data_IF_739139712063
#
_entry.id   IF_739139712063
#
_cell.length_a   1.000
_cell.length_b   1.000
_cell.length_c   1.000
_cell.angle_alpha   90.00
_cell.angle_beta   90.00
_cell.angle_gamma   90.00
#
_symmetry.space_group_name_H-M   'P 1'
#
loop_
_entity.id
_entity.type
_entity.pdbx_description
1 polymer ?
#
# COMPACT_ATOMS: atom_id res chain seq x y z
N UNK A 1 -6.39 23.88 32.73
CA UNK A 1 -5.44 23.02 32.67
C UNK A 1 -3.97 23.96 32.80
N UNK A 2 -2.83 23.48 33.70
CA UNK A 2 -2.07 24.46 33.89
C UNK A 2 -1.01 24.36 33.10
N UNK A 3 0.40 24.96 32.98
CA UNK A 3 1.57 24.99 32.30
C UNK A 3 2.35 23.46 32.06
N UNK A 4 2.39 22.83 33.52
CA UNK A 4 3.11 21.48 33.49
C UNK A 4 2.45 20.52 32.56
N UNK A 5 0.59 20.77 33.13
CA UNK A 5 -0.07 19.42 32.23
C UNK A 5 -0.34 19.86 30.52
N UNK A 6 -0.17 21.23 30.37
CA UNK A 6 -0.40 21.13 28.77
C UNK A 6 1.31 20.65 28.43
N UNK A 7 2.22 21.27 28.95
CA UNK A 7 3.71 20.51 28.47
C UNK A 7 3.60 19.06 28.51
N UNK A 8 3.02 18.21 29.81
CA UNK A 8 3.19 16.71 30.09
C UNK A 8 2.39 16.09 28.99
N UNK A 9 1.22 16.80 28.43
CA UNK A 9 0.35 16.39 27.11
C UNK A 9 1.07 16.75 25.87
N UNK A 10 1.82 17.63 25.84
CA UNK A 10 2.34 17.77 24.06
C UNK A 10 3.42 16.63 24.25
N UNK A 11 4.20 16.59 25.18
CA UNK A 11 5.17 15.63 25.13
C UNK A 11 4.76 14.26 24.99
N UNK A 12 3.58 13.35 25.36
CA UNK A 12 3.03 12.72 25.07
C UNK A 12 2.85 12.66 23.65
N UNK A 13 2.02 13.59 23.02
CA UNK A 13 1.95 13.51 21.48
C UNK A 13 2.93 12.95 20.97
N UNK A 14 4.34 14.39 20.95
CA UNK A 14 5.55 14.14 20.49
C UNK A 14 6.07 12.76 20.91
N UNK A 15 6.48 12.28 21.76
CA UNK A 15 6.44 10.96 21.98
C UNK A 15 6.32 9.52 21.50
N UNK A 16 4.58 9.90 21.09
CA UNK A 16 3.88 8.99 19.87
C UNK A 16 4.50 8.66 18.48
N UNK A 17 4.63 10.34 18.28
CA UNK A 17 5.42 10.39 16.50
C UNK A 17 6.54 10.07 16.50
N UNK A 18 7.47 9.09 17.27
CA UNK A 18 8.02 8.04 16.84
C UNK A 18 8.05 6.71 17.30
N UNK A 19 6.78 6.51 17.19
CA UNK A 19 5.77 5.28 17.02
C UNK A 19 6.50 4.58 18.77
N UNK A 20 5.80 3.36 18.82
CA UNK A 20 5.63 2.44 19.77
C UNK A 20 6.52 0.86 19.35
N UNK A 21 7.14 0.04 20.04
CA UNK A 21 7.93 -1.00 19.93
C UNK A 21 9.22 -0.81 19.87
N UNK A 22 9.94 -1.73 19.66
CA UNK A 22 11.51 -1.99 19.22
C UNK A 22 11.16 -1.72 17.27
N UNK A 23 12.12 -0.31 17.17
CA UNK A 23 12.15 0.19 15.99
C UNK A 23 12.55 -1.50 14.86
N UNK A 24 12.29 -2.23 14.06
CA UNK A 24 12.67 -2.89 13.05
C UNK A 24 14.08 -2.72 12.64
N UNK A 25 14.79 -3.38 12.87
CA UNK A 25 16.55 -3.36 11.79
C UNK A 25 16.42 -3.73 11.02
N UNK A 26 17.72 -3.17 10.16
CA UNK A 26 17.82 -3.46 8.66
C UNK A 26 17.93 -4.87 8.45
N UNK A 27 18.18 -5.85 9.11
CA UNK A 27 18.70 -7.51 9.03
C UNK A 27 17.39 -7.50 8.03
N UNK A 28 16.40 -7.23 8.24
CA UNK A 28 15.08 -7.60 7.35
C UNK A 28 15.29 -7.62 6.09
N UNK A 29 16.22 -6.80 5.75
CA UNK A 29 15.91 -5.84 4.27
C UNK A 29 17.79 -6.22 3.61
N UNK A 30 18.45 -6.95 4.17
CA UNK A 30 19.69 -7.27 3.92
C UNK A 30 19.38 -9.16 3.59
N UNK A 31 19.32 -9.23 2.27
CA UNK A 31 19.32 -10.59 1.92
C UNK A 31 20.61 -10.52 0.87
N UNK A 32 21.40 -9.93 1.32
CA UNK A 32 23.38 -10.07 0.44
C UNK A 32 24.00 -11.07 1.13
N UNK A 33 23.54 -12.06 1.97
CA UNK A 33 24.29 -13.45 2.17
C UNK A 33 23.90 -14.35 1.02
N UNK A 34 22.50 -14.18 1.00
CA UNK A 34 22.30 -15.26 0.08
C UNK A 34 22.44 -15.19 -1.59
N UNK A 35 22.41 -13.71 -1.65
CA UNK A 35 22.89 -13.01 -3.21
C UNK A 35 24.12 -13.26 -3.09
N UNK A 36 25.26 -13.04 -2.10
CA UNK A 36 26.67 -13.75 -2.17
C UNK A 36 26.87 -14.99 -2.67
N UNK A 37 25.85 -16.00 -2.20
CA UNK A 37 25.47 -17.41 -1.95
C UNK A 37 25.89 -17.54 -4.01
N UNK A 38 24.50 -17.02 -4.01
CA UNK A 38 23.83 -17.28 -5.79
C UNK A 38 24.81 -16.65 -6.42
N UNK A 39 25.71 -15.52 -6.28
CA UNK A 39 26.77 -15.07 -6.88
C UNK A 39 28.13 -16.26 -7.30
N UNK A 40 28.38 -17.04 -5.86
CA UNK A 40 28.80 -17.88 -5.81
C UNK A 40 28.86 -18.87 -6.90
N UNK A 41 27.48 -19.40 -6.68
CA UNK A 41 26.95 -20.70 -7.49
C UNK A 41 27.21 -20.26 -9.00
N UNK A 42 26.72 -18.87 -9.54
CA UNK A 42 26.77 -18.62 -11.12
C UNK A 42 28.61 -18.39 -11.14
N UNK A 43 29.47 -18.03 -10.38
CA UNK A 43 30.57 -18.20 -10.86
C UNK A 43 31.17 -19.54 -10.66
N UNK A 44 30.97 -20.54 -10.14
CA UNK A 44 31.59 -21.89 -9.74
C UNK A 44 30.49 -22.85 -11.19
N UNK A 45 29.68 -22.28 -11.59
CA UNK A 45 29.19 -23.23 -12.59
C UNK A 45 29.72 -23.25 -14.00
N UNK A 46 30.95 -22.59 -14.18
CA UNK A 46 31.64 -22.43 -15.05
C UNK A 46 32.04 -23.92 -15.98
N UNK A 47 31.11 -23.65 -17.29
CA UNK A 47 31.18 -24.42 -18.65
C UNK A 47 32.32 -25.41 -18.84
N UNK A 48 33.57 -24.70 -18.61
CA UNK A 48 35.13 -25.39 -19.01
C UNK A 48 36.15 -26.43 -18.43
N UNK A 49 35.36 -26.46 -17.10
CA UNK A 49 35.58 -27.80 -16.74
C UNK A 49 35.08 -29.46 -17.13
N UNK A 50 33.32 -28.83 -17.72
CA UNK A 50 32.98 -30.52 -18.57
C UNK A 50 32.57 -29.99 -19.74
N UNK A 51 32.58 -29.00 -20.70
CA UNK A 51 32.55 -28.51 -22.17
C UNK A 51 32.80 -27.38 -22.98
N UNK A 52 33.22 -27.72 -23.91
CA UNK A 52 34.03 -26.72 -24.37
C UNK A 52 33.84 -26.47 -26.02
N UNK A 53 34.22 -24.91 -26.34
CA UNK A 53 33.44 -24.63 -27.62
C UNK A 53 33.10 -23.12 -27.34
N UNK A 54 32.25 -22.63 -28.63
CA UNK A 54 31.85 -20.94 -28.74
C UNK A 54 30.30 -21.00 -28.14
N UNK A 55 30.14 -22.16 -27.97
CA UNK A 55 28.38 -22.11 -26.80
C UNK A 55 29.31 -22.45 -25.50
N UNK A 56 30.11 -23.07 -24.73
CA UNK A 56 30.79 -22.86 -23.38
C UNK A 56 31.55 -21.24 -22.94
N UNK A 57 31.89 -20.70 -24.21
CA UNK A 57 32.17 -19.42 -24.17
C UNK A 57 31.27 -18.40 -23.86
N UNK A 58 30.54 -18.44 -24.51
CA UNK A 58 29.23 -17.74 -24.36
C UNK A 58 28.29 -18.24 -23.13
N UNK A 59 28.53 -18.92 -22.37
CA UNK A 59 28.02 -18.92 -21.17
C UNK A 59 28.44 -19.09 -20.06
N UNK A 60 30.13 -19.08 -19.97
CA UNK A 60 30.73 -18.39 -18.71
C UNK A 60 30.92 -16.88 -19.27
N UNK A 61 30.56 -16.35 -20.11
CA UNK A 61 30.44 -15.11 -20.40
C UNK A 61 28.87 -14.91 -19.18
N UNK A 62 28.05 -15.34 -20.03
CA UNK A 62 26.56 -15.33 -19.10
C UNK A 62 26.30 -14.93 -17.41
N UNK A 63 27.34 -16.00 -16.60
CA UNK A 63 27.06 -16.87 -15.82
C UNK A 63 28.12 -15.80 -15.01
N UNK A 64 28.97 -14.63 -15.85
CA UNK A 64 29.99 -13.83 -15.33
C UNK A 64 29.54 -12.95 -15.24
N UNK A 65 28.31 -12.14 -16.21
CA UNK A 65 27.53 -11.23 -15.84
C UNK A 65 26.44 -11.39 -14.74
N UNK A 66 25.78 -12.64 -14.82
CA UNK A 66 24.80 -12.94 -13.81
C UNK A 66 25.75 -12.70 -12.23
N UNK A 67 26.73 -13.58 -12.20
CA UNK A 67 27.57 -13.32 -11.14
C UNK A 67 27.63 -11.44 -10.81
N UNK A 68 27.94 -10.61 -11.76
CA UNK A 68 28.40 -9.28 -11.50
C UNK A 68 26.59 -8.64 -10.98
N UNK A 69 25.73 -9.24 -11.13
CA UNK A 69 24.65 -8.75 -11.06
C UNK A 69 24.15 -8.91 -9.63
N UNK A 70 24.51 -10.15 -9.84
CA UNK A 70 23.97 -10.73 -8.05
C UNK A 70 24.68 -9.92 -6.99
N UNK A 71 26.40 -9.71 -6.99
CA UNK A 71 27.04 -8.74 -6.79
C UNK A 71 26.44 -7.44 -6.15
N UNK A 72 25.97 -6.95 -7.19
CA UNK A 72 26.05 -5.24 -7.39
C UNK A 72 24.33 -5.12 -6.28
N UNK A 73 23.23 -5.98 -6.75
CA UNK A 73 22.09 -6.74 -5.58
C UNK A 73 22.50 -6.77 -4.34
N UNK A 74 23.55 -7.82 -4.01
CA UNK A 74 24.10 -7.97 -2.27
C UNK A 74 24.62 -6.37 -2.05
N UNK A 75 25.49 -5.79 -2.35
CA UNK A 75 25.63 -4.42 -2.31
C UNK A 75 24.63 -3.32 -1.47
N UNK A 76 23.38 -3.59 -2.62
CA UNK A 76 22.38 -2.47 -2.68
C UNK A 76 21.61 -2.71 -1.21
N UNK A 77 20.81 -4.07 -1.04
CA UNK A 77 20.39 -4.68 -0.14
C UNK A 77 20.95 -4.57 0.98
N UNK A 78 22.41 -4.14 1.30
CA UNK A 78 22.89 -4.31 2.54
C UNK A 78 23.29 -3.15 3.25
N UNK A 79 22.95 -1.88 1.75
CA UNK A 79 22.93 -0.43 1.83
C UNK A 79 21.21 -0.15 2.47
N UNK A 80 20.37 -0.42 2.35
CA UNK A 80 19.07 -0.45 2.28
C UNK A 80 18.97 -0.86 3.54
N UNK A 81 19.31 -2.04 4.36
CA UNK A 81 19.51 -2.46 5.53
C UNK A 81 20.13 -1.65 6.38
N UNK A 82 21.24 -0.91 5.84
CA UNK A 82 22.45 -0.07 7.42
C UNK A 82 21.27 1.45 7.03
N UNK A 83 20.41 1.65 6.10
CA UNK A 83 19.31 2.96 6.26
C UNK A 83 18.59 2.40 6.97
N UNK A 84 17.87 1.65 6.97
CA UNK A 84 16.97 1.04 7.99
C UNK A 84 17.22 1.55 9.37
N UNK A 85 18.42 0.58 9.59
CA UNK A 85 19.12 0.67 10.40
C UNK A 85 19.23 1.81 11.27
N UNK A 86 18.95 2.71 10.45
CA UNK A 86 20.05 4.53 10.50
C UNK A 86 18.77 4.94 11.15
N UNK A 87 17.26 4.09 9.99
CA UNK A 87 15.92 5.38 10.75
C UNK A 87 15.38 4.84 12.07
N UNK A 88 15.99 3.58 12.55
CA UNK A 88 15.13 3.16 13.81
C UNK A 88 16.66 3.33 14.94
N UNK A 89 17.36 4.11 14.64
CA UNK A 89 18.55 4.63 15.30
C UNK A 89 18.02 6.16 15.51
N UNK A 90 17.83 7.19 14.85
CA UNK A 90 17.27 8.30 14.49
C UNK A 90 15.81 8.03 15.86
N UNK A 91 14.88 7.19 15.46
CA UNK A 91 13.86 7.04 16.02
C UNK A 91 14.20 6.41 17.57
N UNK A 92 15.06 5.76 17.81
CA UNK A 92 15.51 5.33 19.60
C UNK A 92 15.77 6.73 20.09
N UNK A 93 17.01 7.26 19.58
CA UNK A 93 17.42 8.48 19.97
C UNK A 93 16.54 9.73 20.32
N UNK A 94 15.87 9.74 19.61
CA UNK A 94 14.46 10.69 19.40
C UNK A 94 13.81 10.81 20.81
N UNK A 95 13.31 9.78 21.16
CA UNK A 95 12.45 8.58 21.97
C UNK A 95 13.33 9.26 23.76
N UNK A 96 14.82 8.48 23.57
CA UNK A 96 15.72 9.06 24.69
C UNK A 96 15.42 10.16 25.39
N UNK A 97 15.70 11.32 23.96
CA UNK A 97 16.10 12.95 24.30
C UNK A 97 14.94 13.14 25.02
N UNK A 98 13.59 12.76 24.37
CA UNK A 98 12.08 13.25 24.80
C UNK A 98 12.29 12.75 26.18
N UNK A 99 12.66 11.84 26.45
CA UNK A 99 12.08 11.09 28.03
C UNK A 99 12.75 11.73 29.05
N UNK A 100 14.31 12.31 28.31
CA UNK A 100 15.10 13.39 29.15
C UNK A 100 14.87 14.50 29.39
N UNK A 101 14.41 15.05 28.37
CA UNK A 101 13.43 16.77 28.21
C UNK A 101 12.53 16.58 29.65
N UNK A 102 11.61 15.21 29.07
CA UNK A 102 10.18 15.29 30.10
C UNK A 102 11.14 15.36 32.09
N UNK A 103 12.21 14.79 32.11
CA UNK A 103 12.56 14.09 33.32
C UNK A 103 13.10 15.31 34.08
N UNK A 104 13.82 16.13 33.00
CA UNK A 104 14.69 17.40 33.09
C UNK A 104 13.58 18.24 34.08
N UNK A 105 12.47 18.99 33.08
CA UNK A 105 10.95 19.79 33.64
C UNK A 105 10.75 18.91 34.83
N UNK A 106 10.10 18.01 34.89
CA UNK A 106 9.42 17.29 35.92
C UNK A 106 10.46 17.65 37.24
N UNK A 107 11.86 17.38 37.30
CA UNK A 107 12.86 17.35 38.15
C UNK A 107 12.92 19.47 38.74
N UNK A 108 13.17 19.61 37.28
CA UNK A 108 13.34 21.40 37.93
C UNK A 108 11.85 22.04 37.96
N UNK A 109 10.87 21.85 37.85
CA UNK A 109 9.65 21.92 38.58
C UNK A 109 9.26 21.90 40.06
N UNK A 110 9.91 20.08 40.18
CA UNK A 110 9.55 19.96 41.70
C UNK A 110 10.85 20.74 42.58
N UNK A 111 11.45 21.52 41.99
CA UNK A 111 12.54 22.33 42.79
C UNK A 111 11.95 23.69 43.52
N UNK A 112 11.09 24.24 42.28
CA UNK A 112 10.34 25.58 43.05
C UNK A 112 9.15 25.41 43.88
N UNK A 113 9.90 26.15 44.96
CA UNK A 113 9.38 26.11 46.58
C UNK A 113 7.61 26.40 45.91
N UNK A 114 7.25 26.09 46.94
CA UNK A 114 5.36 26.15 47.16
C UNK A 114 4.88 26.99 47.69
N UNK A 115 4.71 28.42 46.49
CA UNK A 115 4.21 29.49 47.14
C UNK A 115 3.09 30.05 46.16
N UNK A 116 2.23 30.98 46.53
CA UNK A 116 1.41 31.46 45.38
C UNK A 116 1.98 31.84 43.88
N UNK A 117 2.86 32.13 43.93
CA UNK A 117 3.91 32.37 42.68
C UNK A 117 4.27 31.06 42.04
N UNK A 118 3.84 30.11 42.68
CA UNK A 118 4.72 28.95 41.84
C UNK A 118 4.35 28.37 40.50
N UNK A 119 3.42 28.72 40.01
CA UNK A 119 2.65 28.63 38.67
C UNK A 119 3.91 29.44 37.36
N UNK A 120 3.64 30.82 37.90
CA UNK A 120 4.53 31.88 37.05
C UNK A 120 6.05 31.56 37.15
N UNK A 121 6.91 31.23 38.24
CA UNK A 121 8.25 30.54 38.16
C UNK A 121 7.97 29.36 37.73
N UNK A 122 6.93 28.59 37.04
CA UNK A 122 7.54 26.85 36.36
C UNK A 122 7.31 27.31 34.77
N UNK A 123 6.90 28.22 34.39
CA UNK A 123 6.56 28.81 32.79
C UNK A 123 7.95 28.80 31.99
N UNK A 124 9.28 29.37 32.59
CA UNK A 124 10.34 29.25 32.16
C UNK A 124 11.17 28.30 32.32
N UNK A 125 10.88 26.97 32.93
CA UNK A 125 11.13 25.93 32.47
C UNK A 125 10.05 25.06 31.89
N UNK A 126 9.13 25.05 31.74
CA UNK A 126 8.27 24.78 30.37
C UNK A 126 8.66 25.12 29.33
N UNK A 127 8.74 26.82 29.14
CA UNK A 127 9.28 27.20 27.85
C UNK A 127 11.06 26.59 27.13
N UNK A 128 11.47 26.38 28.39
CA UNK A 128 12.23 25.50 27.42
C UNK A 128 12.25 24.15 27.22
N UNK A 129 11.69 23.51 28.14
CA UNK A 129 11.62 22.27 27.67
C UNK A 129 10.81 22.03 26.84
N UNK A 130 10.00 22.59 26.47
CA UNK A 130 9.11 22.78 24.64
C UNK A 130 9.92 23.17 23.58
N UNK A 131 11.22 24.05 24.14
CA UNK A 131 11.68 24.72 22.67
C UNK A 131 12.85 23.35 22.05
N UNK A 132 13.51 22.78 23.97
CA UNK A 132 14.11 21.43 23.80
C UNK A 132 13.39 20.23 22.93
N UNK A 133 11.73 19.90 23.28
CA UNK A 133 11.43 18.93 22.47
C UNK A 133 11.47 19.47 20.78
N UNK A 134 10.57 20.77 20.60
CA UNK A 134 10.57 21.32 19.37
C UNK A 134 11.95 20.78 18.65
N UNK A 135 12.95 21.18 18.61
CA UNK A 135 14.08 20.89 18.30
C UNK A 135 14.61 19.61 17.80
N UNK A 136 14.27 18.78 19.01
CA UNK A 136 14.40 17.38 18.61
C UNK A 136 13.52 16.58 17.73
N UNK A 137 12.50 17.37 17.88
CA UNK A 137 11.48 17.11 16.74
C UNK A 137 11.79 17.29 15.04
N UNK A 138 12.35 18.47 14.70
CA UNK A 138 13.23 19.26 13.95
C UNK A 138 14.03 18.38 13.29
N UNK A 139 15.03 18.17 14.30
CA UNK A 139 16.76 17.56 13.62
C UNK A 139 15.91 16.16 13.56
N UNK A 140 14.90 15.48 14.52
CA UNK A 140 14.81 14.18 13.97
C UNK A 140 13.68 13.72 12.55
N UNK A 141 13.22 14.52 12.16
CA UNK A 141 12.59 14.94 10.85
C UNK A 141 14.05 14.91 9.80
N UNK A 142 14.61 16.42 10.06
CA UNK A 142 16.08 16.22 8.87
C UNK A 142 16.37 15.23 8.94
N UNK A 143 16.90 14.70 9.77
CA UNK A 143 17.76 12.97 9.57
C UNK A 143 17.07 12.31 9.21
N UNK A 144 15.52 12.09 8.91
CA UNK A 144 14.62 10.73 8.68
C UNK A 144 14.36 11.27 7.42
N UNK A 145 14.42 12.51 6.66
CA UNK A 145 14.23 12.98 4.93
C UNK A 145 15.12 12.37 4.58
N UNK A 146 16.69 12.70 5.16
CA UNK A 146 17.62 12.75 4.69
C UNK A 146 18.07 10.85 4.45
N UNK A 147 17.57 10.09 5.52
CA UNK A 147 17.88 8.49 5.20
C UNK A 147 16.37 8.54 4.20
N UNK A 148 15.44 9.00 3.48
CA UNK A 148 14.29 8.79 3.22
C UNK A 148 14.82 8.84 1.79
N UNK A 149 15.53 10.04 1.36
CA UNK A 149 16.42 10.70 0.43
C UNK A 149 17.76 9.42 -0.31
N UNK A 150 18.10 9.04 0.15
CA UNK A 150 18.88 8.09 0.73
C UNK A 150 18.09 6.50 0.03
N UNK A 151 17.46 6.39 0.46
CA UNK A 151 16.74 5.02 0.27
C UNK A 151 16.22 5.50 -0.99
N UNK A 152 15.82 6.53 -1.49
CA UNK A 152 15.28 6.65 -2.77
C UNK A 152 16.47 6.26 -4.03
N UNK A 153 17.06 6.89 -3.45
CA UNK A 153 18.67 6.73 -4.69
C UNK A 153 18.79 5.38 -4.41
N UNK A 154 19.22 4.92 -3.78
CA UNK A 154 19.32 3.19 -3.44
C UNK A 154 18.48 2.39 -4.88
N UNK A 155 16.91 3.27 -4.89
CA UNK A 155 15.60 2.60 -5.69
C UNK A 155 16.35 2.92 -6.69
N UNK A 156 16.76 4.30 -7.27
CA UNK A 156 17.50 4.74 -8.64
C UNK A 156 18.29 3.12 -9.06
N UNK A 157 19.11 3.33 -8.12
CA UNK A 157 20.34 2.27 -8.51
C UNK A 157 19.88 0.75 -9.09
N UNK A 158 18.42 0.42 -7.79
CA UNK A 158 17.61 -0.85 -8.32
C UNK A 158 17.03 -0.82 -9.33
N UNK A 159 16.88 0.49 -9.89
CA UNK A 159 16.47 0.20 -11.72
C UNK A 159 16.98 0.34 -12.87
N UNK A 160 18.67 1.10 -12.17
CA UNK A 160 19.25 0.94 -13.62
C UNK A 160 19.99 -0.86 -13.65
N UNK A 161 20.01 -1.50 -12.28
CA UNK A 161 20.27 -2.71 -12.06
C UNK A 161 19.04 -3.35 -13.16
N UNK A 162 17.86 -3.68 -13.07
CA UNK A 162 17.10 -3.75 -13.93
C UNK A 162 17.34 -3.23 -16.00
N UNK A 163 17.53 -2.55 -15.86
CA UNK A 163 17.66 -1.92 -17.44
C UNK A 163 19.34 -2.43 -17.96
N UNK A 164 19.67 -2.94 -17.44
CA UNK A 164 21.13 -3.38 -17.91
C UNK A 164 21.07 -4.55 -17.71
N UNK A 165 20.47 -5.35 -19.23
CA UNK A 165 21.10 -6.46 -20.27
C UNK A 165 21.59 -7.82 -19.43
N UNK A 166 20.57 -8.44 -19.11
CA UNK A 166 20.57 -10.07 -19.26
C UNK A 166 20.26 -9.96 -21.29
N UNK A 167 21.38 -10.38 -21.45
CA UNK A 167 21.06 -10.36 -23.11
C UNK A 167 19.89 -12.11 -24.18
N UNK A 168 18.89 -11.86 -23.88
CA UNK A 168 17.68 -12.55 -24.31
C UNK A 168 18.54 -14.18 -25.32
N UNK A 169 18.52 -14.93 -24.73
CA UNK A 169 18.38 -16.05 -25.35
C UNK A 169 17.74 -16.57 -26.18
N UNK A 170 18.23 -16.42 -28.07
CA UNK A 170 17.44 -17.05 -28.79
C UNK A 170 16.64 -18.55 -27.85
N UNK A 171 15.49 -18.48 -27.62
CA UNK A 171 14.38 -19.38 -27.06
C UNK A 171 13.69 -19.46 -26.26
N UNK A 172 13.79 -18.22 -25.55
CA UNK A 172 12.47 -17.93 -24.55
C UNK A 172 12.16 -16.41 -25.20
N UNK A 173 10.78 -16.25 -25.01
CA UNK A 173 9.68 -15.46 -25.56
C UNK A 173 10.32 -14.52 -24.25
N UNK A 174 10.43 -12.87 -25.41
CA UNK A 174 11.21 -11.36 -25.11
C UNK A 174 10.94 -11.06 -23.66
N UNK A 175 11.21 -10.46 -22.73
CA UNK A 175 11.43 -9.36 -21.33
C UNK A 175 9.58 -9.37 -21.72
N UNK A 176 9.00 -9.75 -20.70
CA UNK A 176 7.49 -9.50 -20.77
C UNK A 176 7.74 -7.69 -20.17
N UNK A 177 6.66 -6.73 -21.20
CA UNK A 177 6.37 -5.24 -20.38
C UNK A 177 5.72 -5.69 -19.29
N UNK A 178 6.25 -4.68 -17.91
CA UNK A 178 5.29 -5.10 -16.88
C UNK A 178 3.88 -4.76 -17.34
N UNK A 179 3.56 -4.47 -17.96
CA UNK A 179 2.14 -4.12 -18.02
C UNK A 179 1.24 -5.00 -19.03
N UNK A 180 2.28 -5.82 -19.45
CA UNK A 180 2.04 -7.26 -20.65
C UNK A 180 1.93 -8.41 -19.29
N UNK A 181 2.83 -8.12 -17.90
CA UNK A 181 2.79 -9.25 -17.30
C UNK A 181 1.91 -9.00 -16.39
N UNK A 182 1.18 -7.96 -15.94
CA UNK A 182 0.14 -7.62 -15.19
C UNK A 182 -1.10 -7.91 -15.67
N UNK A 183 -1.36 -7.56 -16.85
CA UNK A 183 -2.21 -8.50 -18.14
C UNK A 183 -2.15 -9.85 -17.83
N UNK A 184 -1.56 -10.42 -17.63
CA UNK A 184 -1.28 -12.37 -17.79
C UNK A 184 -1.31 -12.55 -16.53
N UNK A 185 -0.70 -11.95 -15.16
CA UNK A 185 -0.95 -12.41 -13.97
C UNK A 185 -2.68 -12.31 -13.34
N UNK A 186 -3.01 -11.24 -13.46
CA UNK A 186 -4.14 -10.60 -13.12
C UNK A 186 -5.91 -11.05 -13.72
N UNK A 187 -5.68 -12.12 -13.83
CA UNK A 187 -6.56 -12.85 -14.30
C UNK A 187 -7.05 -14.15 -13.52
N UNK A 188 -8.24 -14.11 -13.17
CA UNK A 188 -8.87 -15.24 -12.13
C UNK A 188 -10.10 -16.12 -13.45
N UNK A 189 -10.08 -17.14 -12.61
CA UNK A 189 -11.17 -18.32 -13.86
C UNK A 189 -12.57 -17.91 -13.34
N UNK A 190 -13.16 -17.95 -14.39
CA UNK A 190 -15.01 -17.52 -14.27
C UNK A 190 -15.56 -18.14 -13.01
N UNK A 191 -16.17 -18.09 -12.54
CA UNK A 191 -16.81 -18.71 -11.41
C UNK A 191 -17.89 -19.58 -11.84
N UNK A 192 -17.60 -20.97 -12.04
CA UNK A 192 -18.30 -22.47 -12.35
C UNK A 192 -19.72 -22.17 -12.17
N UNK A 193 -20.59 -21.20 -10.78
CA UNK A 193 -21.69 -20.88 -11.23
C UNK A 193 -22.77 -19.73 -11.61
N UNK A 194 -21.29 -18.93 -12.76
CA UNK A 194 -21.69 -17.97 -12.93
C UNK A 194 -22.37 -16.89 -12.62
N UNK A 195 -23.11 -15.52 -13.22
CA UNK A 195 -23.36 -14.75 -12.18
C UNK A 195 -25.09 -14.53 -11.99
N UNK A 196 -25.39 -14.18 -11.17
CA UNK A 196 -26.62 -14.54 -10.55
C UNK A 196 -26.86 -12.64 -9.88
N UNK A 197 -28.68 -12.38 -10.23
CA UNK A 197 -29.29 -11.08 -9.24
C UNK A 197 -29.15 -11.21 -7.98
N UNK A 198 -28.04 -10.76 -7.34
CA UNK A 198 -28.54 -10.64 -5.42
C UNK A 198 -29.13 -10.12 -4.72
N UNK A 199 -30.09 -10.45 -3.97
CA UNK A 199 -30.61 -9.41 -3.16
C UNK A 199 -30.76 -10.04 -1.64
N UNK A 200 -29.98 -8.89 -0.39
CA UNK A 200 -30.06 -9.17 0.78
C UNK A 200 -31.38 -9.86 1.20
N UNK A 201 -30.67 -11.09 1.86
CA UNK A 201 -32.08 -11.86 2.86
C UNK A 201 -32.73 -10.78 4.06
N UNK A 202 -34.26 -11.20 4.31
CA UNK A 202 -34.90 -10.23 5.27
C UNK A 202 -35.01 -8.97 4.92
N UNK A 203 -35.71 -8.41 6.07
CA UNK A 203 -36.53 -6.95 5.84
C UNK A 203 -35.53 -5.76 5.48
N UNK A 204 -34.38 -6.05 4.78
CA UNK A 204 -33.36 -5.34 4.04
C UNK A 204 -33.22 -5.44 2.96
N UNK A 205 -33.87 -6.51 1.95
CA UNK A 205 -34.61 -6.83 0.80
C UNK A 205 -35.31 -5.74 0.45
N UNK A 206 -36.36 -5.44 1.40
CA UNK A 206 -37.32 -4.88 0.98
C UNK A 206 -37.56 -3.53 0.08
N UNK A 207 -35.87 -2.93 0.17
CA UNK A 207 -35.69 -1.69 -0.57
C UNK A 207 -34.60 -1.59 -1.36
N UNK A 208 -33.88 -2.67 -1.47
CA UNK A 208 -32.69 -2.46 -2.32
C UNK A 208 -32.73 -3.47 -3.82
N UNK A 209 -32.57 -2.71 -4.61
CA UNK A 209 -32.66 -3.24 -6.43
C UNK A 209 -31.41 -4.36 -6.17
N UNK A 210 -32.20 -5.42 -7.14
CA UNK A 210 -31.08 -6.40 -7.21
C UNK A 210 -29.50 -6.16 -7.79
N UNK A 211 -29.04 -6.76 -7.74
CA UNK A 211 -26.99 -6.45 -7.39
C UNK A 211 -26.51 -7.82 -8.74
N UNK A 212 -26.49 -7.34 -9.61
CA UNK A 212 -25.38 -8.35 -10.50
C UNK A 212 -23.95 -8.61 -10.23
N UNK A 213 -23.93 -9.90 -9.53
CA UNK A 213 -22.84 -10.36 -9.11
C UNK A 213 -22.34 -11.88 -9.37
N UNK A 214 -21.28 -12.17 -9.30
CA UNK A 214 -20.80 -13.52 -9.61
C UNK A 214 -21.62 -14.58 -8.43
N UNK A 215 -22.03 -15.95 -8.47
CA UNK A 215 -22.49 -16.79 -7.48
C UNK A 215 -20.86 -16.66 -6.21
N UNK A 216 -20.22 -16.61 -6.25
CA UNK A 216 -19.19 -16.69 -5.46
C UNK A 216 -18.74 -15.66 -4.90
N UNK A 217 -19.20 -14.64 -5.35
CA UNK A 217 -19.57 -13.24 -4.13
C UNK A 217 -20.91 -12.65 -4.08
N UNK A 218 -21.95 -13.79 -4.49
CA UNK A 218 -22.86 -14.07 -3.29
C UNK A 218 -23.07 -14.53 -2.23
N UNK A 219 -22.78 -15.57 -2.07
CA UNK A 219 -22.09 -16.84 -1.21
C UNK A 219 -21.50 -15.79 -0.07
N UNK A 220 -20.12 -15.02 -0.34
CA UNK A 220 -19.46 -13.80 0.14
C UNK A 220 -20.43 -13.14 1.15
N UNK A 221 -21.31 -12.41 0.38
CA UNK A 221 -22.31 -11.56 1.06
C UNK A 221 -23.37 -12.18 1.83
N UNK A 222 -23.75 -13.10 1.35
CA UNK A 222 -24.70 -14.11 1.93
C UNK A 222 -24.46 -14.70 3.85
N UNK A 223 -23.17 -14.52 3.88
CA UNK A 223 -22.51 -14.98 5.11
C UNK A 223 -22.19 -13.41 5.95
N UNK A 224 -22.48 -12.11 5.47
CA UNK A 224 -22.29 -10.72 5.87
C UNK A 224 -23.60 -10.61 7.09
N UNK A 225 -23.37 -10.23 8.17
CA UNK A 225 -24.71 -9.18 9.06
C UNK A 225 -25.08 -8.01 8.21
N UNK A 226 -26.48 -7.95 8.45
CA UNK A 226 -27.12 -6.99 8.14
C UNK A 226 -26.45 -5.73 8.13
N UNK A 227 -25.61 -5.02 9.41
CA UNK A 227 -24.75 -3.71 9.32
C UNK A 227 -23.15 -3.80 8.76
N UNK A 228 -22.88 -5.12 8.24
CA UNK A 228 -21.40 -5.15 7.55
C UNK A 228 -21.89 -4.84 6.09
N UNK A 229 -23.30 -5.74 5.46
CA UNK A 229 -23.76 -5.31 4.31
C UNK A 229 -24.44 -3.79 4.42
N UNK A 230 -25.06 -3.02 4.81
CA UNK A 230 -24.90 -1.02 5.19
C UNK A 230 -23.56 -0.80 4.80
N UNK A 231 -22.53 -1.29 5.45
CA UNK A 231 -21.50 -0.70 5.71
C UNK A 231 -20.72 -1.00 4.30
N UNK A 232 -20.60 -2.18 4.00
CA UNK A 232 -20.46 -2.28 2.71
C UNK A 232 -21.10 -1.14 1.47
N UNK A 233 -22.24 -1.46 1.39
CA UNK A 233 -22.89 -0.41 0.77
C UNK A 233 -22.65 1.04 0.82
N UNK A 234 -22.59 1.78 1.69
CA UNK A 234 -22.26 2.95 2.09
C UNK A 234 -20.41 3.15 1.49
N UNK A 235 -19.57 1.98 1.34
CA UNK A 235 -18.33 2.26 1.19
C UNK A 235 -18.37 2.35 -0.24
N UNK A 236 -19.47 1.36 -1.12
CA UNK A 236 -19.22 1.37 -2.72
C UNK A 236 -19.92 2.55 -2.94
N UNK A 237 -21.23 3.58 -2.38
CA UNK A 237 -21.49 4.82 -2.66
C UNK A 237 -19.89 5.68 -2.60
N UNK A 238 -19.52 5.95 -1.63
CA UNK A 238 -18.64 6.82 -1.33
C UNK A 238 -17.17 6.82 -2.50
N UNK A 239 -17.25 5.44 -2.85
CA UNK A 239 -16.07 5.20 -3.37
C UNK A 239 -16.21 5.57 -4.70
N UNK A 240 -17.36 5.11 -5.28
CA UNK A 240 -18.61 5.74 -6.55
C UNK A 240 -19.09 7.34 -6.91
N UNK A 241 -18.88 7.98 -5.76
CA UNK A 241 -18.90 9.78 -5.48
C UNK A 241 -17.23 10.23 -5.76
N UNK A 242 -16.75 9.33 -4.70
CA UNK A 242 -15.36 10.53 -4.48
C UNK A 242 -14.54 10.34 -5.95
N UNK A 243 -14.69 9.19 -6.31
CA UNK A 243 -14.03 8.75 -8.05
C UNK A 243 -14.58 10.26 -9.03
N UNK A 244 -15.64 10.40 -9.14
CA UNK A 244 -16.16 11.96 -10.09
C UNK A 244 -16.08 12.78 -9.61
N UNK A 245 -15.57 12.72 -8.62
CA UNK A 245 -15.11 14.29 -7.48
C UNK A 245 -13.97 14.44 -8.19
N UNK A 246 -12.82 13.58 -7.78
CA UNK A 246 -11.30 13.82 -8.31
C UNK A 246 -10.89 13.74 -9.60
N UNK A 247 -11.99 12.66 -10.32
CA UNK A 247 -11.21 12.33 -11.40
C UNK A 247 -12.59 12.37 -12.43
N UNK A 248 -13.03 13.67 -12.94
CA UNK A 248 -14.38 13.51 -13.50
C UNK A 248 -14.42 13.28 -15.01
N UNK A 249 -15.77 12.51 -14.99
CA UNK A 249 -15.04 11.72 -16.71
C UNK A 249 -15.46 12.73 -17.99
N UNK A 250 -14.30 12.85 -18.48
CA UNK A 250 -14.32 13.43 -19.56
C UNK A 250 -15.25 13.34 -20.87
N UNK A 251 -15.25 12.35 -21.21
CA UNK A 251 -16.35 12.11 -22.17
C UNK A 251 -17.83 11.88 -21.97
N UNK A 252 -18.31 12.11 -21.14
CA UNK A 252 -19.84 12.37 -20.57
C UNK A 252 -19.75 12.14 -19.28
N UNK A 253 -21.03 11.79 -18.57
CA UNK A 253 -21.56 11.72 -17.10
C UNK A 253 -21.38 9.92 -16.82
N UNK A 254 -21.46 9.01 -18.27
CA UNK A 254 -21.35 7.64 -17.83
C UNK A 254 -20.34 7.34 -18.58
N UNK A 255 -19.09 7.96 -18.61
CA UNK A 255 -17.43 7.48 -19.35
C UNK A 255 -16.48 7.33 -17.80
N UNK A 256 -16.63 5.94 -17.35
CA UNK A 256 -16.14 5.84 -15.99
C UNK A 256 -15.87 4.74 -15.63
N UNK A 257 -15.88 3.62 -16.48
CA UNK A 257 -15.29 2.48 -16.76
C UNK A 257 -14.00 2.51 -17.41
N UNK A 258 -13.16 1.61 -17.47
CA UNK A 258 -11.70 1.65 -17.79
C UNK A 258 -10.91 2.42 -17.81
N UNK A 259 -11.08 3.44 -17.17
CA UNK A 259 -10.41 5.19 -17.12
C UNK A 259 -10.02 4.99 -15.66
N UNK A 260 -8.97 6.38 -15.43
CA UNK A 260 -8.99 7.17 -14.09
C UNK A 260 -10.01 7.13 -12.69
N UNK A 261 -11.32 7.22 -13.46
CA UNK A 261 -12.41 7.13 -12.23
C UNK A 261 -12.33 6.01 -12.44
N UNK A 262 -12.37 4.82 -12.96
CA UNK A 262 -12.30 3.37 -12.85
C UNK A 262 -10.80 3.11 -11.67
N UNK A 263 -10.06 3.69 -12.39
CA UNK A 263 -8.71 2.82 -11.27
C UNK A 263 -9.13 3.45 -9.85
N UNK A 264 -9.40 5.00 -9.96
CA UNK A 264 -9.62 5.52 -8.40
C UNK A 264 -10.40 4.61 -7.49
N UNK A 265 -11.71 4.31 -8.65
CA UNK A 265 -12.84 3.91 -7.67
C UNK A 265 -12.68 2.79 -7.01
N UNK A 266 -11.94 1.09 -8.07
CA UNK A 266 -11.44 0.62 -7.46
C UNK A 266 -10.34 0.63 -6.21
N UNK A 267 -9.25 1.25 -6.47
CA UNK A 267 -8.36 1.20 -5.16
C UNK A 267 -8.57 1.86 -3.96
N UNK A 268 -9.88 2.83 -3.96
CA UNK A 268 -10.45 3.66 -2.67
C UNK A 268 -11.46 2.61 -2.27
N UNK A 269 -12.09 2.12 -3.28
CA UNK A 269 -13.14 0.58 -2.89
C UNK A 269 -12.53 -0.23 -1.93
N UNK A 270 -11.30 -0.59 -2.20
CA UNK A 270 -10.22 -1.46 -1.81
C UNK A 270 -10.02 -1.26 -0.34
N UNK A 271 -9.15 0.23 -0.59
CA UNK A 271 -8.79 0.48 0.50
C UNK A 271 -9.46 0.80 1.67
N UNK A 272 -11.11 1.28 1.68
CA UNK A 272 -11.72 1.25 2.76
C UNK A 272 -12.28 0.15 3.29
N UNK A 273 -12.78 -1.01 1.92
CA UNK A 273 -12.95 -2.86 2.54
C UNK A 273 -12.11 -2.87 3.58
N UNK A 274 -11.04 -2.75 3.08
CA UNK A 274 -9.91 -3.05 3.90
C UNK A 274 -9.84 -2.82 5.23
N UNK A 275 -9.71 -1.44 5.54
CA UNK A 275 -9.84 -1.00 6.83
C UNK A 275 -11.29 -1.63 7.48
N UNK A 276 -11.88 -1.70 7.03
CA UNK A 276 -13.07 -2.46 7.21
C UNK A 276 -13.66 -3.56 7.64
N UNK A 277 -12.85 -4.00 6.72
CA UNK A 277 -13.16 -5.97 6.75
C UNK A 277 -11.78 -6.50 7.04
N UNK A 278 -11.03 -6.09 6.57
CA UNK A 278 -9.54 -6.77 6.69
C UNK A 278 -9.26 -6.97 5.51
N UNK A 279 -7.96 -7.18 4.93
CA UNK A 279 -7.49 -7.28 3.58
C UNK A 279 -7.67 -8.43 3.06
N UNK A 280 -7.67 -9.43 3.64
CA UNK A 280 -7.70 -11.06 3.29
C UNK A 280 -9.09 -11.27 3.09
N UNK A 281 -9.94 -10.92 3.68
CA UNK A 281 -11.83 -10.87 3.35
C UNK A 281 -12.33 -9.93 2.42
N UNK A 282 -11.58 -8.57 1.98
CA UNK A 282 -11.73 -7.70 0.72
C UNK A 282 -10.87 -8.18 -0.31
N UNK A 283 -9.95 -8.80 -0.26
CA UNK A 283 -9.08 -9.76 -1.70
C UNK A 283 -10.16 -11.07 -1.94
N UNK A 284 -10.63 -12.11 -1.25
CA UNK A 284 -11.45 -13.02 -1.76
C UNK A 284 -12.62 -12.29 -2.19
N UNK A 285 -13.52 -11.08 -1.49
CA UNK A 285 -15.02 -10.84 -2.26
C UNK A 285 -14.48 -10.18 -3.21
N UNK A 286 -13.48 -9.15 -3.80
CA UNK A 286 -13.42 -8.31 -4.69
C UNK A 286 -12.66 -9.58 -5.88
N UNK A 287 -11.53 -9.85 -5.60
CA UNK A 287 -11.29 -11.39 -6.43
C UNK A 287 -12.79 -12.24 -6.81
N UNK A 288 -13.87 -12.41 -6.40
CA UNK A 288 -14.89 -13.00 -6.27
C UNK A 288 -15.66 -12.45 -7.42
N UNK A 289 -15.85 -11.05 -7.26
CA UNK A 289 -16.41 -10.05 -8.02
C UNK A 289 -15.91 -9.73 -9.16
N UNK A 290 -14.58 -9.87 -9.64
CA UNK A 290 -14.05 -10.07 -10.90
C UNK A 290 -14.49 -10.68 -11.79
N UNK A 291 -14.93 -12.43 -11.28
CA UNK A 291 -14.88 -13.35 -11.76
C UNK A 291 -16.51 -13.91 -13.00
N UNK A 292 -16.78 -12.83 -13.45
CA UNK A 292 -18.10 -12.81 -14.51
C UNK A 292 -17.24 -13.39 -15.92
N UNK A 293 -18.88 -13.69 -16.26
CA UNK A 293 -18.83 -14.70 -16.95
C UNK A 293 -18.34 -13.93 -18.63
N UNK A 294 -17.37 -13.91 -19.06
CA UNK A 294 -16.60 -12.98 -20.43
C UNK A 294 -16.29 -11.81 -20.12
N UNK A 295 -15.37 -11.82 -18.98
CA UNK A 295 -14.88 -10.53 -18.44
C UNK A 295 -13.63 -10.40 -19.78
N UNK A 296 -13.88 -9.07 -20.17
CA UNK A 296 -12.73 -8.29 -20.89
C UNK A 296 -11.13 -8.51 -19.75
N UNK A 297 -10.35 -9.19 -20.44
CA UNK A 297 -9.12 -8.94 -20.12
C UNK A 297 -8.49 -8.19 -19.64
N UNK A 298 -8.49 -7.08 -20.33
CA UNK A 298 -7.80 -5.90 -19.66
C UNK A 298 -8.68 -4.94 -18.58
N UNK A 299 -9.73 -5.20 -18.83
CA UNK A 299 -10.45 -4.86 -17.72
C UNK A 299 -10.65 -5.27 -16.20
N UNK A 300 -10.54 -6.47 -16.24
CA UNK A 300 -9.99 -7.74 -15.51
C UNK A 300 -8.61 -7.48 -14.79
N UNK A 301 -7.82 -7.07 -15.74
CA UNK A 301 -6.78 -7.15 -14.79
C UNK A 301 -6.49 -5.61 -14.63
N UNK A 302 -6.79 -4.67 -15.03
CA UNK A 302 -6.94 -3.40 -14.64
C UNK A 302 -7.44 -3.16 -13.28
N UNK A 303 -8.73 -3.78 -13.13
CA UNK A 303 -9.59 -3.78 -11.75
C UNK A 303 -8.65 -4.94 -10.39
N UNK A 304 -8.52 -5.89 -11.02
CA UNK A 304 -7.29 -6.72 -10.14
C UNK A 304 -6.44 -5.67 -9.48
N UNK A 305 -5.36 -5.48 -10.20
CA UNK A 305 -4.50 -4.70 -10.08
C UNK A 305 -4.42 -3.23 -9.25
N UNK A 306 -5.43 -2.48 -9.50
CA UNK A 306 -5.80 -1.21 -8.69
C UNK A 306 -6.74 -1.97 -7.38
N UNK A 307 -7.29 -2.98 -7.51
CA UNK A 307 -7.92 -3.11 -5.77
C UNK A 307 -6.63 -3.74 -5.21
N UNK A 308 -5.29 -4.66 -5.45
CA UNK A 308 -4.89 -4.83 -4.79
C UNK A 308 -3.74 -3.47 -4.26
N UNK A 309 -3.76 -2.14 -5.26
CA UNK A 309 -3.31 -1.25 -4.53
C UNK A 309 -3.50 -0.45 -3.46
N UNK A 310 -5.02 -0.47 -3.36
CA UNK A 310 -5.61 -0.06 -2.67
C UNK A 310 -5.71 -0.65 -1.28
N UNK A 311 -5.65 -2.36 -1.57
CA UNK A 311 -5.67 -2.80 -0.11
C UNK A 311 -4.03 -2.48 0.05
N UNK A 312 -2.98 -1.89 -0.47
CA UNK A 312 -1.83 -2.12 -0.17
C UNK A 312 -1.87 -0.56 0.47
N UNK A 313 -2.40 0.65 0.21
CA UNK A 313 -2.24 1.55 0.64
C UNK A 313 -3.60 1.58 2.30
N UNK A 314 -4.04 0.79 2.36
CA UNK A 314 -4.66 0.54 3.51
C UNK A 314 -4.09 0.11 4.41
N UNK A 315 -3.15 -1.37 4.28
CA UNK A 315 -2.13 -1.96 5.40
C UNK A 315 -1.62 -1.02 5.51
N UNK A 316 -0.78 -0.02 5.12
CA UNK A 316 0.21 0.29 5.21
C UNK A 316 -0.35 1.44 5.99
N UNK A 317 -1.31 2.13 6.08
CA UNK A 317 -2.14 3.34 6.63
C UNK A 317 -2.97 3.37 7.47
N UNK A 318 -3.22 1.91 8.33
CA UNK A 318 -4.72 1.68 9.30
C UNK A 318 -5.35 2.51 10.06
N UNK A 319 -4.73 3.85 10.78
CA UNK A 319 -5.31 4.86 11.42
C UNK A 319 -5.56 6.25 10.47
N UNK A 320 -5.58 5.61 8.83
CA UNK A 320 -5.49 6.91 8.05
C UNK A 320 -7.94 7.32 8.19
N UNK A 321 -8.05 8.27 8.09
CA UNK A 321 -9.05 8.63 7.99
C UNK A 321 -9.70 8.26 6.15
N UNK A 322 -10.87 8.20 5.95
CA UNK A 322 -11.34 8.26 4.63
C UNK A 322 -11.02 8.88 3.76
N UNK A 323 -11.29 10.30 4.01
CA UNK A 323 -10.17 11.21 3.48
C UNK A 323 -8.74 11.20 3.02
N UNK A 324 -8.17 10.81 3.98
CA UNK A 324 -6.44 10.63 4.24
C UNK A 324 -6.38 9.20 2.88
N UNK A 325 -7.38 8.12 3.16
CA UNK A 325 -6.91 7.25 2.28
C UNK A 325 -7.52 7.90 0.72
N UNK A 326 -8.28 8.44 0.57
CA UNK A 326 -8.76 9.05 -0.76
C UNK A 326 -7.21 9.96 -1.22
N UNK A 327 -6.88 10.84 -0.65
CA UNK A 327 -5.52 11.77 -0.91
C UNK A 327 -4.27 10.35 -1.40
N UNK A 328 -4.35 9.69 -0.74
CA UNK A 328 -3.37 8.40 -1.07
C UNK A 328 -3.56 7.83 -2.36
N UNK A 329 -4.68 7.62 -2.33
CA UNK A 329 -5.20 6.73 -3.85
C UNK A 329 -4.87 7.91 -4.95
N UNK A 330 -5.63 8.94 -4.76
CA UNK A 330 -5.44 9.88 -5.91
C UNK A 330 -3.85 10.59 -6.24
N UNK A 331 -3.02 10.30 -5.09
CA UNK A 331 -1.52 10.36 -5.56
C UNK A 331 -0.97 9.41 -6.18
N UNK A 332 -1.19 7.53 -5.88
CA UNK A 332 -1.50 6.80 -6.33
C UNK A 332 -1.61 6.77 -7.97
N UNK A 333 -3.16 7.42 -8.33
CA UNK A 333 -3.13 7.34 -9.52
C UNK A 333 -2.60 8.20 -10.22
N UNK A 334 -1.88 9.47 -10.09
CA UNK A 334 -1.34 10.86 -10.15
C UNK A 334 0.26 10.38 -10.79
N UNK A 335 0.55 9.68 -10.02
CA UNK A 335 1.94 9.15 -10.23
C UNK A 335 1.95 7.82 -11.21
N UNK A 336 1.37 7.51 -11.34
CA UNK A 336 1.47 5.68 -12.38
C UNK A 336 1.54 4.76 -11.77
N UNK A 337 1.11 4.38 -10.37
CA UNK A 337 1.20 3.27 -9.69
C UNK A 337 0.00 2.58 -9.66
N UNK A 338 -1.06 2.99 -9.82
CA UNK A 338 -2.33 2.19 -10.83
C UNK A 338 -2.29 2.48 -12.42
N UNK A 339 -3.29 1.56 -12.56
CA UNK A 339 -3.07 0.82 -14.40
C UNK A 339 -4.74 1.64 -15.01
N UNK A 340 -5.01 1.78 -15.98
CA UNK A 340 -5.90 1.91 -16.95
C UNK A 340 -6.26 1.56 -18.39
N UNK A 341 -6.84 1.40 -19.37
CA UNK A 341 -6.99 0.42 -20.34
C UNK A 341 -6.43 1.79 -21.10
N UNK A 342 -5.63 0.94 -22.28
CA UNK A 342 -4.97 1.86 -22.82
C UNK A 342 -6.23 2.44 -24.14
N UNK A 343 -5.90 3.59 -24.75
CA UNK A 343 -6.15 3.93 -26.05
C UNK A 343 -6.69 3.04 -26.81
N UNK A 344 -5.91 2.03 -27.18
CA UNK A 344 -6.33 1.13 -28.11
C UNK A 344 -6.93 -0.22 -27.62
N UNK A 345 -7.29 -0.28 -26.30
CA UNK A 345 -8.52 -1.15 -25.48
C UNK A 345 -7.60 -2.56 -25.27
N UNK A 346 -7.15 -3.25 -26.26
CA UNK A 346 -6.34 -5.16 -25.98
C UNK A 346 -4.95 -4.31 -25.35
N UNK A 347 -4.26 -3.31 -24.55
CA UNK A 347 -3.17 -3.12 -23.70
C UNK A 347 -3.79 -2.11 -22.29
N UNK A 348 -2.97 -2.68 -21.50
CA UNK A 348 -2.67 -1.49 -19.86
C UNK A 348 -1.90 -0.11 -20.49
N UNK A 349 -2.22 0.53 -19.66
CA UNK A 349 -1.01 1.39 -19.14
C UNK A 349 -0.98 2.04 -18.22
N UNK A 350 0.14 2.43 -18.10
CA UNK A 350 0.39 3.26 -16.35
C UNK A 350 -0.76 4.74 -16.17
N UNK A 351 -1.39 4.95 -15.48
CA UNK A 351 -2.35 5.36 -15.17
C UNK A 351 -1.57 7.09 -15.32
N UNK A 352 -0.63 7.47 -15.47
CA UNK A 352 0.03 9.25 -15.19
C UNK A 352 0.51 8.96 -16.95
N UNK A 353 0.12 7.89 -17.74
CA UNK A 353 1.21 8.26 -19.14
C UNK A 353 -0.40 8.32 -20.01
N UNK A 354 -1.45 8.39 -19.70
CA UNK A 354 -2.94 8.57 -20.40
C UNK A 354 -3.42 9.52 -19.76
N UNK A 355 -3.55 11.00 -20.47
CA UNK A 355 -4.53 12.23 -20.15
C UNK A 355 -5.72 11.81 -19.83
N UNK A 356 -6.03 12.34 -19.03
CA UNK A 356 -7.76 12.06 -18.34
C UNK A 356 -8.84 12.06 -19.80
N UNK A 357 -9.22 11.52 -19.98
CA UNK A 357 -10.49 11.28 -20.85
C UNK A 357 -10.06 10.73 -21.84
N UNK A 358 -8.63 10.15 -22.38
CA UNK A 358 -7.61 9.45 -23.18
C UNK A 358 -7.77 8.12 -23.14
N UNK A 359 -7.87 7.46 -21.75
CA UNK A 359 -8.23 5.86 -21.85
C UNK A 359 -8.97 5.27 -22.79
N UNK A 360 -8.97 3.93 -23.22
CA UNK A 360 -9.68 3.02 -23.75
C UNK A 360 -10.56 2.41 -23.65
N UNK A 361 -11.68 2.11 -24.20
CA UNK A 361 -12.61 0.86 -23.78
C UNK A 361 -12.13 -0.38 -24.10
N UNK A 362 -12.04 -0.94 -23.68
CA UNK A 362 -12.09 -2.35 -23.44
C UNK A 362 -12.40 -3.05 -24.59
N UNK A 363 -11.38 -4.38 -25.47
CA UNK A 363 -11.78 -5.21 -26.25
C UNK A 363 -12.38 -6.18 -25.18
N UNK A 364 -13.39 -7.31 -26.57
CA UNK A 364 -14.15 -8.05 -26.00
C UNK A 364 -13.25 -9.96 -26.04
N UNK A 365 -11.92 -9.44 -26.07
CA UNK A 365 -10.81 -10.36 -25.95
C UNK A 365 -10.57 -10.65 -24.33
N UNK A 366 -11.17 -12.31 -24.33
CA UNK A 366 -10.73 -12.58 -23.16
C UNK A 366 -9.35 -13.59 -22.93
N UNK A 367 -8.81 -13.71 -21.30
CA UNK A 367 -6.96 -14.56 -21.12
C UNK A 367 -7.57 -15.40 -20.13
N UNK A 368 -7.37 -17.03 -19.81
CA UNK A 368 -7.80 -17.76 -19.53
C UNK A 368 -6.75 -17.17 -17.75
N UNK A 369 -8.03 -17.22 -17.28
CA UNK A 369 -7.48 -16.89 -15.19
C UNK A 369 -7.48 -18.02 -14.75
N UNK A 370 -6.49 -17.76 -13.93
CA UNK A 370 -6.06 -18.13 -12.76
C UNK A 370 -7.02 -18.77 -12.15
N UNK A 371 -7.31 -20.34 -11.15
CA UNK A 371 -8.27 -20.52 -10.06
C UNK A 371 -7.92 -19.15 -8.96
N UNK A 372 -8.83 -19.40 -8.19
CA UNK A 372 -9.06 -18.00 -7.33
C UNK A 372 -8.26 -18.84 -6.09
N UNK A 373 -7.69 -18.76 -5.07
CA UNK A 373 -6.77 -19.32 -3.79
C UNK A 373 -7.53 -18.68 -2.41
N UNK A 374 -9.06 -19.05 -2.44
CA UNK A 374 -9.61 -18.55 -1.49
C UNK A 374 -9.13 -19.07 -0.12
N UNK A 375 -8.78 -18.49 0.93
CA UNK A 375 -8.55 -18.10 2.06
C UNK A 375 -9.59 -18.85 3.12
N UNK A 376 -10.55 -18.52 2.94
CA UNK A 376 -12.02 -18.68 3.70
C UNK A 376 -12.49 -18.07 5.16
N UNK A 377 -11.44 -16.49 4.87
CA UNK A 377 -11.72 -16.03 6.19
C UNK A 377 -13.15 -14.93 6.28
N UNK A 378 -13.88 -15.29 7.12
CA UNK A 378 -14.94 -14.18 7.11
C UNK A 378 -14.89 -13.16 7.65
N UNK A 379 -15.53 -11.83 7.65
CA UNK A 379 -15.24 -10.24 8.10
C UNK A 379 -14.71 -10.44 9.70
N UNK A 380 -13.68 -10.26 10.07
CA UNK A 380 -13.24 -10.81 11.54
C UNK A 380 -11.99 -10.09 11.51
N UNK A 381 -11.67 -8.54 11.34
CA UNK A 381 -10.52 -7.84 11.72
C UNK A 381 -11.00 -7.54 13.44
N UNK A 382 -10.33 -7.40 14.40
CA UNK A 382 -10.38 -7.39 15.82
C UNK A 382 -11.02 -5.82 15.75
N UNK A 383 -12.49 -6.36 16.73
CA UNK A 383 -12.94 -4.90 16.91
C UNK A 383 -12.79 -4.79 18.31
N UNK A 384 -12.24 -3.21 18.48
CA UNK A 384 -12.51 -2.49 20.04
C UNK A 384 -13.68 -1.69 19.82
N UNK A 385 -14.94 -1.93 20.25
CA UNK A 385 -16.06 -1.00 20.57
C UNK A 385 -15.81 0.10 21.57
N UNK A 386 -15.22 1.06 21.43
CA UNK A 386 -15.06 2.11 21.68
C UNK A 386 -16.19 2.69 21.58
N UNK A 387 -17.09 2.26 23.19
CA UNK A 387 -18.00 3.63 23.30
C UNK A 387 -18.35 4.54 24.33
N UNK A 388 -19.00 4.88 24.68
CA UNK A 388 -20.01 5.60 23.76
C UNK A 388 -20.42 7.41 23.84
N UNK A 389 -20.57 7.42 22.25
CA UNK A 389 -20.61 9.20 21.94
C UNK A 389 -20.14 10.27 21.34
N UNK A 390 -20.63 10.76 20.13
CA UNK A 390 -22.27 10.41 20.02
C UNK A 390 -22.38 11.35 18.51
N UNK A 391 -23.55 11.04 18.06
CA UNK A 391 -24.20 12.24 16.76
C UNK A 391 -25.33 12.23 17.43
N UNK A 392 -25.42 13.85 17.98
CA UNK A 392 -26.68 14.59 18.91
C UNK A 392 -28.25 14.17 17.65
N UNK A 393 -28.99 14.15 18.40
CA UNK A 393 -30.34 14.15 18.32
C UNK A 393 -30.97 15.64 17.91
N UNK A 394 -32.14 16.01 17.16
CA UNK A 394 -32.98 16.63 16.38
C UNK A 394 -33.33 16.06 15.63
N UNK A 395 -34.64 16.05 15.21
CA UNK A 395 -35.78 16.47 16.56
C UNK A 395 -37.10 16.21 15.51
N UNK A 396 -37.81 15.24 15.47
CA UNK A 396 -39.83 15.59 15.55
C UNK A 396 -39.77 13.83 15.21
#
# INVERSE_FOLDING_TARGET
>A
MGAMEAFLATWSHARATFGEGTPETGATFDSSTDLHRLESVARTAAAAQHWSGGAATAYDAKNSEHADTLAKMADLDRRIGAEVDRSAAVIARGREELDAVRQWVLAAASSVPKSAAREQMIIPIVGKGSADMSEIITRSNGELAAVGGRIGALGDEYAALSGGGIAPKEGNPPPVDPLEEILREYQVSEDPDGALDWEPSGPLGWFTDPKHVTAGAARILDEMSPFELRDLQQITEAAAVEAKVRFPPQNGANDTADNHTDAFRHAYWNALMTQRFGEQWTRDFTTAHERLPNNPATAEAMDLYNNQIGRQIAVNNPDASPEQLADLVEQAVNNGDTVVVAPSGDELAWSNTIPLGDAGTTTPATVPGRAPVPTGTGPGGQYDPGGPGGFSTGGY
#
